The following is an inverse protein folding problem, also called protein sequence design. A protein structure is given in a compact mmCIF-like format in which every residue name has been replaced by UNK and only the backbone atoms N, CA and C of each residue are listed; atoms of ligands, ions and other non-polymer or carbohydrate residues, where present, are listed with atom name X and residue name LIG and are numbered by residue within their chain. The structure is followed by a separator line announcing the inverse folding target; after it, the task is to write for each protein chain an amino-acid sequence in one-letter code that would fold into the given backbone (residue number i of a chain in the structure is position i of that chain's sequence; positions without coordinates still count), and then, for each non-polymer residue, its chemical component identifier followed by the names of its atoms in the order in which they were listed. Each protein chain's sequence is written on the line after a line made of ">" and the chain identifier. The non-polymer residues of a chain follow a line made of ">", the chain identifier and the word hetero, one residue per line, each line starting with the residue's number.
data_IF_961303671333
#
_entry.id   IF_961303671333
#
_cell.length_a   1.000
_cell.length_b   1.000
_cell.length_c   1.000
_cell.angle_alpha   90.00
_cell.angle_beta   90.00
_cell.angle_gamma   90.00
#
_symmetry.space_group_name_H-M   'P 1'
#
loop_
_entity.id
_entity.type
_entity.pdbx_description
1 polymer ?
#
# COMPACT_ATOMS: atom_id res chain seq x y z
N UNK A 1 21.24 26.57 -0.63
CA UNK A 1 19.52 26.88 -1.11
C UNK A 1 19.68 25.88 -1.98
N UNK A 2 21.05 25.75 -3.20
CA UNK A 2 20.58 25.07 -4.44
C UNK A 2 20.83 23.42 -3.84
N UNK A 3 21.05 22.56 -2.63
CA UNK A 3 21.53 21.65 -2.48
C UNK A 3 19.88 20.85 -1.46
N UNK A 4 19.33 21.92 -0.91
CA UNK A 4 17.74 21.85 0.15
C UNK A 4 16.83 21.58 -1.07
N UNK A 5 16.66 22.92 -2.60
CA UNK A 5 15.67 22.64 -3.81
C UNK A 5 15.89 21.56 -4.22
N UNK A 6 16.87 20.95 -4.35
CA UNK A 6 17.56 19.58 -5.04
C UNK A 6 17.01 18.53 -4.55
N UNK A 7 17.13 18.55 -2.81
CA UNK A 7 16.61 17.46 -2.30
C UNK A 7 15.49 17.10 -2.09
N UNK A 8 14.58 18.46 -1.82
CA UNK A 8 12.98 18.47 -2.05
C UNK A 8 12.22 18.43 -3.30
N UNK A 9 13.36 17.82 -4.24
CA UNK A 9 12.73 17.61 -5.64
C UNK A 9 12.36 18.43 -6.67
N UNK A 10 12.21 19.95 -6.33
CA UNK A 10 11.89 21.05 -6.73
C UNK A 10 12.55 21.36 -7.96
N UNK A 11 14.04 21.43 -7.75
CA UNK A 11 15.44 21.70 -9.37
C UNK A 11 15.08 22.73 -10.01
N UNK A 12 15.20 24.45 -9.41
CA UNK A 12 15.25 25.19 -10.47
C UNK A 12 16.44 25.35 -11.11
N UNK A 13 17.19 24.59 -10.83
CA UNK A 13 18.60 24.66 -12.15
C UNK A 13 19.43 26.13 -12.34
N UNK A 14 18.83 26.89 -11.38
CA UNK A 14 20.15 28.05 -11.62
C UNK A 14 21.03 27.79 -11.28
N UNK A 15 21.62 27.23 -10.23
CA UNK A 15 23.15 26.75 -9.88
C UNK A 15 23.12 25.69 -9.87
N UNK A 16 24.22 25.07 -10.36
CA UNK A 16 24.51 23.44 -10.28
C UNK A 16 25.91 23.62 -9.52
N UNK A 17 26.54 22.36 -9.24
CA UNK A 17 27.63 21.74 -9.17
C UNK A 17 28.45 21.81 -10.48
N UNK A 18 29.76 22.21 -10.83
CA UNK A 18 30.41 22.37 -12.09
C UNK A 18 30.93 21.69 -11.65
N UNK A 19 32.32 21.14 -10.13
CA UNK A 19 33.59 20.56 -10.16
C UNK A 19 32.82 18.88 -9.98
N UNK A 20 33.63 17.66 -10.44
CA UNK A 20 33.36 16.42 -10.38
C UNK A 20 33.27 16.19 -8.91
N UNK A 21 33.42 16.74 -8.24
CA UNK A 21 33.08 16.20 -6.86
C UNK A 21 31.93 16.41 -5.78
N UNK A 22 32.02 17.88 -6.38
CA UNK A 22 30.19 18.24 -6.03
C UNK A 22 29.33 17.75 -6.96
N UNK A 23 29.45 17.37 -8.22
CA UNK A 23 28.38 16.49 -9.09
C UNK A 23 28.43 15.18 -8.75
N UNK A 24 29.24 14.50 -7.70
CA UNK A 24 28.99 13.71 -7.40
C UNK A 24 28.12 13.17 -5.70
N UNK A 25 28.39 14.59 -5.12
CA UNK A 25 27.54 15.19 -3.88
C UNK A 25 25.97 15.21 -4.24
N UNK A 26 25.56 15.90 -5.21
CA UNK A 26 24.41 16.12 -6.39
C UNK A 26 24.11 14.84 -6.44
N UNK A 27 24.85 13.45 -7.33
CA UNK A 27 24.18 12.35 -7.03
C UNK A 27 23.76 11.69 -6.19
N UNK A 28 24.48 11.65 -4.78
CA UNK A 28 24.62 11.21 -3.42
C UNK A 28 23.01 11.68 -2.97
N UNK A 29 22.84 13.07 -3.12
CA UNK A 29 21.62 13.98 -2.57
C UNK A 29 20.44 13.82 -3.41
N UNK A 30 20.84 13.60 -4.58
CA UNK A 30 19.02 12.88 -5.56
C UNK A 30 18.77 11.66 -5.10
N UNK A 31 19.75 10.41 -4.80
CA UNK A 31 19.57 9.47 -4.34
C UNK A 31 19.18 9.17 -2.81
N UNK A 32 19.34 9.89 -1.86
CA UNK A 32 18.59 10.53 -0.32
C UNK A 32 17.33 10.78 -0.34
N UNK A 33 16.95 11.88 -1.90
CA UNK A 33 15.65 12.38 -1.69
C UNK A 33 15.20 11.01 -1.97
N UNK A 34 15.15 10.30 -2.87
CA UNK A 34 13.93 9.36 -3.24
C UNK A 34 13.84 8.40 -1.62
N UNK A 35 14.97 8.37 -1.14
CA UNK A 35 14.63 7.12 -0.06
C UNK A 35 13.96 8.27 1.15
N UNK A 36 13.65 9.46 0.65
CA UNK A 36 12.86 10.49 2.44
C UNK A 36 11.41 10.13 1.55
N UNK A 37 11.02 10.24 0.34
CA UNK A 37 9.68 10.07 -0.37
C UNK A 37 9.37 8.63 -0.42
N UNK A 38 10.52 7.41 0.00
CA UNK A 38 9.79 6.16 -0.24
C UNK A 38 9.55 5.34 1.49
N UNK A 39 10.19 6.05 2.40
CA UNK A 39 9.68 5.42 3.62
C UNK A 39 8.25 5.98 4.08
N UNK A 40 7.50 7.33 4.05
CA UNK A 40 6.56 7.52 4.30
C UNK A 40 5.30 6.90 3.57
N UNK A 41 5.42 7.07 1.93
CA UNK A 41 4.52 6.00 1.38
C UNK A 41 4.95 4.66 1.39
N UNK A 42 5.85 3.93 1.78
CA UNK A 42 6.03 2.94 2.03
C UNK A 42 5.20 2.69 3.20
N UNK A 43 5.15 3.24 4.85
CA UNK A 43 4.82 3.01 6.01
C UNK A 43 3.08 3.66 5.54
N UNK A 44 2.31 4.26 4.57
CA UNK A 44 1.20 4.32 4.67
C UNK A 44 0.91 3.38 3.86
N UNK A 45 1.49 2.96 2.49
CA UNK A 45 1.27 1.49 2.09
C UNK A 45 0.77 0.79 2.97
N UNK A 46 1.89 0.48 3.20
CA UNK A 46 2.19 -1.04 4.77
C UNK A 46 0.59 -0.94 5.73
N UNK A 47 0.25 0.25 6.13
CA UNK A 47 -0.83 0.31 6.78
C UNK A 47 -2.40 0.06 5.92
N UNK A 48 -2.35 0.98 4.54
CA UNK A 48 -3.36 0.38 4.00
C UNK A 48 -3.39 -0.91 3.19
N UNK A 49 -2.26 -1.44 2.82
CA UNK A 49 -2.45 -3.07 2.58
C UNK A 49 -3.16 -3.85 3.96
N UNK A 50 -2.69 -3.36 4.59
CA UNK A 50 -3.20 -4.42 6.37
C UNK A 50 -4.30 -4.36 6.27
N UNK A 51 -4.69 -2.87 6.19
CA UNK A 51 -6.42 -3.02 7.00
C UNK A 51 -7.14 -3.55 5.43
N UNK A 52 -6.52 -3.57 4.21
CA UNK A 52 -7.53 -4.26 2.83
C UNK A 52 -6.92 -5.56 3.52
N UNK A 53 -6.27 -6.26 3.46
CA UNK A 53 -5.76 -7.74 3.66
C UNK A 53 -7.03 -8.28 4.89
N UNK A 54 -7.26 -7.50 5.91
CA UNK A 54 -7.98 -7.79 6.78
C UNK A 54 -9.50 -7.65 6.37
N UNK A 55 -10.02 -6.98 5.70
CA UNK A 55 -11.12 -6.92 4.88
C UNK A 55 -11.22 -8.25 3.95
N UNK A 56 -10.27 -8.80 2.94
CA UNK A 56 -10.10 -9.55 2.50
C UNK A 56 -10.41 -11.40 3.28
N UNK A 57 -10.00 -10.78 4.58
CA UNK A 57 -10.66 -11.97 5.43
C UNK A 57 -11.93 -12.70 5.73
N UNK A 58 -12.79 -11.58 5.48
CA UNK A 58 -14.37 -12.10 4.98
C UNK A 58 -14.82 -11.65 3.55
N UNK A 59 -16.08 -12.75 3.47
CA UNK A 59 -16.81 -12.74 2.27
C UNK A 59 -18.45 -11.57 2.60
N UNK A 60 -18.64 -11.23 1.62
CA UNK A 60 -19.77 -10.23 2.17
C UNK A 60 -20.77 -11.07 1.17
N UNK A 61 -20.91 -12.59 2.08
CA UNK A 61 -22.31 -13.41 1.14
C UNK A 61 -23.11 -13.51 2.13
N UNK A 62 -25.25 -13.29 1.79
CA UNK A 62 -25.63 -13.41 2.42
C UNK A 62 -26.20 -14.65 2.54
N UNK A 63 -26.31 -15.21 4.13
CA UNK A 63 -26.92 -16.41 4.00
C UNK A 63 -28.09 -16.36 3.41
N UNK A 64 -28.38 -17.55 2.56
CA UNK A 64 -29.98 -17.78 2.36
C UNK A 64 -30.96 -17.91 3.37
N UNK A 65 -30.67 -18.31 4.38
CA UNK A 65 -31.22 -19.21 5.57
C UNK A 65 -31.63 -18.03 6.85
N UNK A 66 -30.68 -17.09 7.14
CA UNK A 66 -30.92 -16.16 8.09
C UNK A 66 -31.08 -14.99 7.65
N UNK A 67 -29.75 -14.66 6.60
CA UNK A 67 -30.06 -13.11 5.85
C UNK A 67 -28.76 -12.59 6.37
N UNK A 68 -27.70 -13.28 7.25
CA UNK A 68 -26.33 -12.82 7.88
C UNK A 68 -25.39 -12.63 6.67
N UNK A 69 -24.59 -11.19 6.37
CA UNK A 69 -24.31 -10.99 5.39
C UNK A 69 -22.24 -11.06 5.17
N UNK A 70 -21.98 -11.15 6.80
CA UNK A 70 -20.52 -11.16 7.21
C UNK A 70 -20.22 -12.41 7.66
N UNK A 71 -19.08 -13.33 6.54
CA UNK A 71 -18.34 -14.60 6.60
C UNK A 71 -17.28 -14.60 6.63
N UNK A 72 -16.73 -15.26 7.29
CA UNK A 72 -14.99 -15.43 7.09
C UNK A 72 -14.50 -16.28 5.67
N UNK A 73 -13.88 -15.89 4.85
CA UNK A 73 -13.43 -16.37 3.38
C UNK A 73 -13.59 -18.47 3.54
N UNK A 74 -13.24 -18.96 4.52
CA UNK A 74 -12.94 -20.23 4.77
C UNK A 74 -14.26 -21.28 5.45
N UNK A 75 -15.44 -19.59 5.80
CA UNK A 75 -16.48 -20.34 6.68
C UNK A 75 -17.46 -21.33 5.66
N UNK A 76 -17.25 -22.66 6.22
CA UNK A 76 -18.34 -23.38 5.41
C UNK A 76 -19.38 -23.56 5.92
N UNK A 77 -19.96 -23.09 6.80
CA UNK A 77 -21.21 -22.52 7.79
C UNK A 77 -21.62 -21.36 8.14
N UNK A 78 -23.01 -21.12 8.33
CA UNK A 78 -23.19 -19.46 8.76
C UNK A 78 -22.70 -19.43 10.53
N UNK A 79 -21.84 -18.28 10.50
CA UNK A 79 -21.88 -18.61 12.39
C UNK A 79 -23.30 -18.32 13.11
N UNK A 80 -24.28 -17.65 12.64
CA UNK A 80 -25.41 -17.38 13.35
C UNK A 80 -26.44 -18.31 13.15
N UNK A 81 -26.28 -19.24 12.07
CA UNK A 81 -27.58 -20.13 12.37
C UNK A 81 -26.94 -21.70 11.63
N UNK A 82 -25.86 -21.72 11.64
CA UNK A 82 -25.48 -23.07 11.23
C UNK A 82 -25.47 -24.11 9.82
N UNK A 83 -26.33 -22.83 8.83
CA UNK A 83 -26.55 -23.75 7.77
C UNK A 83 -25.03 -23.42 6.87
N UNK A 84 -25.60 -24.12 5.93
CA UNK A 84 -23.94 -24.46 4.81
C UNK A 84 -23.81 -23.11 4.16
N UNK A 85 -22.64 -22.62 4.04
CA UNK A 85 -22.32 -21.50 2.71
C UNK A 85 -22.15 -22.44 1.80
N UNK A 86 -22.74 -21.86 0.45
CA UNK A 86 -22.14 -22.88 -1.02
C UNK A 86 -20.49 -21.71 -0.98
N UNK A 87 -19.80 -22.84 -1.25
CA UNK A 87 -18.52 -22.21 -1.78
C UNK A 87 -18.57 -21.92 -3.52
N UNK A 88 -18.84 -21.26 -3.87
CA UNK A 88 -18.72 -20.87 -4.78
C UNK A 88 -17.16 -19.79 -5.27
N UNK A 89 -16.68 -20.52 -6.18
CA UNK A 89 -15.72 -20.41 -7.21
C UNK A 89 -14.72 -18.61 -7.00
N UNK A 90 -14.19 -18.72 -6.26
CA UNK A 90 -13.19 -17.58 -6.16
C UNK A 90 -11.74 -18.27 -6.40
N UNK A 91 -11.76 -19.22 -7.70
CA UNK A 91 -10.97 -19.61 -8.24
C UNK A 91 -10.54 -19.05 -9.42
N UNK A 92 -11.49 -18.14 -9.97
CA UNK A 92 -11.40 -17.92 -11.36
C UNK A 92 -10.91 -16.39 -11.76
N UNK A 93 -9.85 -15.92 -11.48
CA UNK A 93 -9.14 -14.72 -12.46
C UNK A 93 -8.00 -14.40 -11.55
#
# INVERSE_FOLDING_TARGET
>A
YWAIVTLTTVGYGDITPITPLGQFLAAAIMILGYGIIAVPTGIVTAEISSRVMNLKEFRYQRCHHCGTTEHYRTARYCHHCGHPLSENDDLSA
#
